data_IF_881160304382
#
_entry.id   IF_881160304382
#
_cell.length_a   1.000
_cell.length_b   1.000
_cell.length_c   1.000
_cell.angle_alpha   90.00
_cell.angle_beta   90.00
_cell.angle_gamma   90.00
#
_symmetry.space_group_name_H-M   'P 1'
#
loop_
_entity.id
_entity.type
_entity.pdbx_description
1 polymer ?
#
# COMPACT_ATOMS: atom_id res chain seq x y z
N UNK A 1 -25.89 31.09 -38.28
CA UNK A 1 -26.69 30.20 -37.06
C UNK A 1 -25.68 29.60 -36.14
N UNK A 2 -26.17 29.09 -35.28
CA UNK A 2 -24.64 29.47 -34.11
C UNK A 2 -24.55 27.55 -34.11
N UNK A 3 -23.22 28.00 -34.38
CA UNK A 3 -22.58 26.55 -33.75
C UNK A 3 -22.70 26.34 -31.88
N UNK A 4 -23.63 25.47 -31.21
CA UNK A 4 -24.34 25.50 -29.94
C UNK A 4 -22.83 25.15 -28.82
N UNK A 5 -22.27 26.14 -28.36
CA UNK A 5 -21.88 25.75 -27.15
C UNK A 5 -22.27 24.87 -26.37
N UNK A 6 -21.85 23.34 -26.40
CA UNK A 6 -22.17 22.56 -25.15
C UNK A 6 -20.93 21.83 -24.24
N UNK A 7 -20.20 22.95 -23.53
CA UNK A 7 -19.20 22.43 -22.54
C UNK A 7 -20.18 22.24 -21.29
N UNK A 8 -20.48 20.90 -21.50
CA UNK A 8 -20.84 20.33 -19.85
C UNK A 8 -20.31 20.21 -18.82
N UNK A 9 -21.36 21.15 -18.01
CA UNK A 9 -21.08 21.72 -16.86
C UNK A 9 -20.97 20.28 -15.93
N UNK A 10 -19.48 19.85 -15.48
CA UNK A 10 -19.84 18.98 -14.42
C UNK A 10 -19.57 19.10 -13.10
N UNK A 11 -20.85 18.98 -12.93
CA UNK A 11 -21.68 19.56 -11.24
C UNK A 11 -20.76 18.62 -10.49
N UNK A 12 -19.96 19.07 -9.39
CA UNK A 12 -19.54 18.76 -8.29
C UNK A 12 -20.63 18.58 -7.01
N UNK A 13 -20.82 17.00 -7.07
CA UNK A 13 -21.68 16.44 -6.42
C UNK A 13 -20.79 16.49 -5.06
N UNK A 14 -20.89 17.70 -4.29
CA UNK A 14 -20.15 17.63 -2.39
C UNK A 14 -21.06 17.32 -1.89
N UNK A 15 -20.89 15.61 -1.64
CA UNK A 15 -21.50 15.04 -0.48
C UNK A 15 -21.03 15.67 0.76
N UNK A 16 -21.91 16.01 1.69
CA UNK A 16 -22.11 16.52 2.85
C UNK A 16 -21.26 15.15 4.25
N UNK A 17 -20.75 15.07 5.17
CA UNK A 17 -20.77 13.96 5.90
C UNK A 17 -22.36 14.33 7.01
N UNK A 18 -23.23 13.24 6.65
CA UNK A 18 -24.04 13.56 7.39
C UNK A 18 -24.02 12.49 9.00
N UNK A 19 -23.29 13.25 9.73
CA UNK A 19 -23.33 12.67 11.01
C UNK A 19 -23.99 12.32 11.41
N UNK A 20 -24.07 10.32 11.71
CA UNK A 20 -24.97 9.21 12.06
C UNK A 20 -24.72 9.29 13.88
N UNK A 21 -25.67 9.81 14.57
CA UNK A 21 -25.61 9.53 16.01
C UNK A 21 -25.71 8.12 16.37
N UNK A 22 -24.88 7.40 17.18
CA UNK A 22 -24.80 6.18 16.92
C UNK A 22 -26.35 5.17 17.92
N UNK A 23 -26.46 4.12 17.86
CA UNK A 23 -26.91 3.39 19.12
C UNK A 23 -25.57 2.49 19.43
N UNK A 24 -25.62 2.61 20.79
CA UNK A 24 -24.79 1.24 21.56
C UNK A 24 -25.00 0.22 21.31
N UNK A 25 -24.02 -0.63 20.33
CA UNK A 25 -23.79 -1.85 20.00
C UNK A 25 -22.95 -2.77 21.06
N UNK A 26 -23.32 -3.27 22.18
CA UNK A 26 -22.76 -3.91 22.76
C UNK A 26 -21.30 -4.50 22.43
N UNK A 27 -20.30 -4.12 22.43
CA UNK A 27 -18.96 -4.62 22.35
C UNK A 27 -18.52 -5.77 22.89
N UNK A 28 -18.77 -7.28 22.48
CA UNK A 28 -18.18 -8.30 22.54
C UNK A 28 -16.83 -7.62 21.67
N UNK A 29 -15.84 -7.95 22.41
CA UNK A 29 -14.45 -7.23 22.59
C UNK A 29 -13.29 -8.55 21.70
N UNK A 30 -13.94 -8.39 20.19
CA UNK A 30 -12.77 -9.32 19.40
C UNK A 30 -11.92 -8.49 19.19
N UNK A 31 -11.02 -8.08 20.08
CA UNK A 31 -9.80 -7.92 19.87
C UNK A 31 -9.32 -8.14 18.45
N UNK A 32 -9.55 -7.11 17.41
CA UNK A 32 -8.79 -7.30 16.46
C UNK A 32 -7.56 -6.71 16.58
N UNK A 33 -6.45 -7.32 16.56
CA UNK A 33 -5.37 -7.01 16.85
C UNK A 33 -4.96 -6.72 15.51
N UNK A 34 -4.60 -5.30 15.03
CA UNK A 34 -4.41 -4.52 14.68
C UNK A 34 -3.41 -5.53 13.69
N UNK A 35 -2.93 -6.11 12.40
CA UNK A 35 -1.50 -6.76 12.08
C UNK A 35 -0.70 -5.85 12.28
N UNK A 36 0.49 -5.94 13.07
CA UNK A 36 1.55 -5.47 12.89
C UNK A 36 2.11 -4.79 12.28
N UNK A 37 2.14 -3.19 12.37
CA UNK A 37 2.02 -2.49 11.43
C UNK A 37 3.97 -2.21 11.30
N UNK A 38 4.66 -2.88 10.33
CA UNK A 38 5.84 -2.95 9.88
C UNK A 38 6.67 -0.98 9.73
N UNK A 39 7.46 -0.97 10.11
CA UNK A 39 8.29 0.29 10.17
C UNK A 39 8.16 0.58 8.81
N UNK A 40 8.08 1.60 8.49
CA UNK A 40 8.84 2.13 6.61
C UNK A 40 9.98 2.42 7.18
N UNK A 41 11.27 2.16 6.02
CA UNK A 41 12.35 1.87 6.58
C UNK A 41 12.87 2.66 4.94
N UNK A 42 13.78 4.30 5.26
CA UNK A 42 14.04 4.37 3.51
C UNK A 42 15.63 3.50 3.47
N UNK A 43 15.74 2.38 2.27
CA UNK A 43 17.41 1.89 2.11
C UNK A 43 17.44 2.56 0.73
N UNK A 44 18.64 3.06 0.69
CA UNK A 44 19.65 3.12 -0.23
C UNK A 44 20.45 2.17 -0.79
N UNK A 45 20.32 1.71 -1.94
CA UNK A 45 21.19 0.76 -2.84
C UNK A 45 22.34 1.39 -3.79
N UNK A 46 23.07 0.62 -4.26
CA UNK A 46 23.69 1.08 -4.95
C UNK A 46 22.97 0.48 -6.16
N UNK A 47 23.71 1.23 -8.07
CA UNK A 47 22.80 1.51 -9.03
C UNK A 47 23.12 -0.20 -9.59
N UNK A 48 24.01 -1.10 -9.87
CA UNK A 48 23.77 -2.80 -9.61
C UNK A 48 22.81 -3.31 -8.95
N UNK A 49 22.50 -3.02 -7.70
CA UNK A 49 21.62 -3.81 -6.55
C UNK A 49 20.79 -3.31 -7.29
N UNK A 50 20.00 -1.96 -7.33
CA UNK A 50 19.16 -1.85 -8.03
C UNK A 50 18.49 -2.29 -9.53
N UNK A 51 19.34 -2.76 -10.00
CA UNK A 51 19.21 -3.02 -11.74
C UNK A 51 18.65 -4.61 -11.19
N UNK A 52 19.48 -5.32 -10.44
CA UNK A 52 19.01 -6.68 -10.10
C UNK A 52 18.03 -6.54 -9.25
N UNK A 53 17.79 -5.57 -7.98
CA UNK A 53 15.75 -5.54 -7.62
C UNK A 53 14.98 -5.69 -8.84
N UNK A 54 15.09 -5.02 -9.62
CA UNK A 54 14.56 -4.83 -11.05
C UNK A 54 14.05 -5.57 -11.90
N UNK A 55 15.36 -6.24 -12.07
CA UNK A 55 15.11 -7.76 -12.85
C UNK A 55 14.48 -8.77 -12.06
N UNK A 56 14.75 -8.94 -10.58
CA UNK A 56 13.93 -10.20 -9.74
C UNK A 56 12.51 -9.47 -9.76
N UNK A 57 12.09 -8.70 -9.77
CA UNK A 57 10.78 -8.25 -8.96
C UNK A 57 9.82 -8.76 -10.50
N UNK A 58 10.46 -8.20 -12.02
CA UNK A 58 9.98 -8.66 -13.30
C UNK A 58 9.94 -10.47 -13.70
N UNK A 59 10.82 -11.01 -12.93
CA UNK A 59 11.01 -12.44 -13.06
C UNK A 59 10.08 -13.03 -11.96
N UNK A 60 9.92 -13.00 -10.89
CA UNK A 60 8.99 -13.25 -9.86
C UNK A 60 7.83 -13.07 -9.84
N UNK A 61 7.49 -11.64 -10.66
CA UNK A 61 6.13 -11.11 -10.72
C UNK A 61 5.49 -10.60 -9.73
N UNK A 62 6.55 -9.47 -8.98
CA UNK A 62 6.34 -9.18 -7.97
C UNK A 62 6.66 -7.80 -7.52
N UNK A 63 6.29 -6.80 -6.27
CA UNK A 63 6.66 -5.67 -6.18
C UNK A 63 8.50 -5.48 -5.91
N UNK A 64 9.49 -4.90 -6.57
CA UNK A 64 10.40 -4.47 -5.52
C UNK A 64 10.79 -4.52 -4.25
N UNK A 65 9.58 -4.13 -3.44
CA UNK A 65 9.87 -4.28 -1.80
C UNK A 65 9.59 -5.75 -1.27
N UNK A 66 8.99 -6.35 -2.38
CA UNK A 66 8.73 -7.92 -1.92
C UNK A 66 9.73 -8.36 -2.46
N UNK A 67 10.55 -8.38 -3.46
CA UNK A 67 11.73 -9.00 -3.69
C UNK A 67 13.34 -8.77 -2.38
N UNK A 68 12.65 -7.40 -1.58
CA UNK A 68 13.84 -7.53 -0.83
C UNK A 68 13.37 -8.13 0.55
N UNK A 69 12.47 -7.77 0.88
CA UNK A 69 11.68 -8.50 1.97
C UNK A 69 11.94 -10.03 2.10
N UNK A 70 12.43 -10.53 0.79
CA UNK A 70 11.97 -12.28 0.38
C UNK A 70 13.61 -12.46 0.83
N UNK A 71 14.66 -11.49 0.06
CA UNK A 71 15.86 -11.38 -0.15
C UNK A 71 16.34 -11.23 1.94
N UNK A 72 15.64 -10.38 2.54
CA UNK A 72 16.36 -9.96 4.63
C UNK A 72 15.65 -11.63 4.63
N UNK A 73 14.73 -12.21 4.44
CA UNK A 73 14.25 -13.38 5.11
C UNK A 73 15.26 -14.35 4.93
N UNK A 74 15.56 -14.54 3.59
CA UNK A 74 16.05 -15.89 2.93
C UNK A 74 17.73 -16.01 3.58
N UNK A 75 18.34 -14.18 3.64
CA UNK A 75 19.73 -14.08 4.57
C UNK A 75 19.68 -14.48 6.05
N UNK A 76 17.95 -14.40 6.77
CA UNK A 76 17.76 -14.30 8.34
C UNK A 76 18.11 -15.87 8.75
N UNK A 77 17.55 -16.63 7.66
CA UNK A 77 17.46 -18.01 7.80
C UNK A 77 19.06 -18.97 7.60
N UNK A 78 19.42 -18.10 6.38
CA UNK A 78 20.73 -18.73 6.28
C UNK A 78 21.84 -18.16 6.99
N UNK A 79 21.66 -16.87 7.81
CA UNK A 79 22.58 -16.76 8.70
C UNK A 79 22.48 -17.00 10.05
N UNK A 80 21.58 -18.06 10.26
CA UNK A 80 21.34 -18.91 11.49
C UNK A 80 21.55 -17.83 12.82
N UNK A 81 21.56 -16.90 12.92
CA UNK A 81 21.80 -15.72 13.96
C UNK A 81 19.93 -15.89 14.59
N UNK A 82 20.46 -17.08 15.98
CA UNK A 82 19.14 -17.09 16.47
C UNK A 82 19.93 -15.78 17.93
#
# INVERSE_FOLDING_TARGET
MALEKGFSMLQKQTRKPVMNTAPEQTATKSTVTKPATKRLVSMRFDSVTQGRIKQLAAEWGVTQTRVIERLIDEEWVRSGRK
#
